data_IF_613688295126
#
_entry.id   IF_613688295126
#
_cell.length_a   1.000
_cell.length_b   1.000
_cell.length_c   1.000
_cell.angle_alpha   90.00
_cell.angle_beta   90.00
_cell.angle_gamma   90.00
#
_symmetry.space_group_name_H-M   'P 1'
#
loop_
_entity.id
_entity.type
_entity.pdbx_description
1 polymer ?
#
# COMPACT_ATOMS: atom_id res chain seq x y z
N UNK A 1 -10.30 3.10 -0.40
CA UNK A 1 -9.61 1.44 0.44
C UNK A 1 -10.17 1.30 1.41
N UNK A 2 -10.17 2.22 2.31
CA UNK A 2 -11.05 2.41 3.50
C UNK A 2 -12.71 1.87 3.33
N UNK A 3 -13.50 3.13 2.81
CA UNK A 3 -14.59 2.94 2.24
C UNK A 3 -14.92 2.14 1.70
N UNK A 4 -14.17 1.61 0.56
CA UNK A 4 -14.44 1.15 -1.00
C UNK A 4 -14.54 -0.22 -1.14
N UNK A 5 -13.13 -0.53 0.13
CA UNK A 5 -12.89 -2.48 0.23
C UNK A 5 -13.16 -2.57 1.08
N UNK A 6 -12.66 -2.28 2.41
CA UNK A 6 -12.38 -3.04 3.56
C UNK A 6 -13.68 -2.66 4.52
N UNK A 7 -14.50 -1.75 4.57
CA UNK A 7 -15.98 -1.34 5.25
C UNK A 7 -16.80 -2.40 4.50
N UNK A 8 -16.74 -2.67 2.88
CA UNK A 8 -17.44 -3.17 2.14
C UNK A 8 -17.41 -4.56 2.03
N UNK A 9 -15.86 -5.00 2.81
CA UNK A 9 -16.26 -6.68 2.29
C UNK A 9 -15.47 -6.93 3.79
N UNK A 10 -16.16 -6.64 5.29
CA UNK A 10 -15.57 -7.03 6.07
C UNK A 10 -14.96 -8.09 6.67
N UNK A 11 -15.05 -9.56 6.13
CA UNK A 11 -15.23 -10.66 6.36
C UNK A 11 -13.70 -11.30 5.37
N UNK A 12 -13.16 -10.34 4.42
CA UNK A 12 -12.02 -10.58 3.49
C UNK A 12 -11.05 -10.31 4.54
N UNK A 13 -10.06 -11.78 4.59
CA UNK A 13 -8.47 -11.61 5.01
C UNK A 13 -7.49 -10.86 4.07
N UNK A 14 -7.85 -9.59 4.78
CA UNK A 14 -7.02 -8.82 3.59
C UNK A 14 -5.92 -8.05 5.08
N UNK A 15 -4.70 -8.53 4.80
CA UNK A 15 -3.81 -6.96 5.24
C UNK A 15 -3.36 -6.15 4.73
N UNK A 16 -3.53 -5.15 5.49
CA UNK A 16 -3.13 -3.71 4.84
C UNK A 16 -1.96 -3.03 5.27
N UNK A 17 -0.81 -2.84 4.72
CA UNK A 17 -0.25 -2.24 5.37
C UNK A 17 0.21 -0.84 4.94
N UNK A 18 0.14 0.13 5.37
CA UNK A 18 0.10 1.90 5.02
C UNK A 18 1.49 2.49 5.93
N UNK A 19 2.33 2.57 4.85
CA UNK A 19 3.49 3.08 5.15
C UNK A 19 3.60 4.76 4.75
N UNK A 20 3.40 5.19 5.64
CA UNK A 20 3.72 6.67 6.01
C UNK A 20 5.52 7.02 5.66
N UNK A 21 5.60 8.42 4.67
CA UNK A 21 6.85 8.74 3.95
C UNK A 21 6.61 10.33 4.43
N UNK A 22 8.20 10.98 4.81
CA UNK A 22 7.96 12.45 4.92
C UNK A 22 8.46 12.74 3.36
N UNK A 23 6.95 12.77 2.84
CA UNK A 23 7.15 13.26 1.14
C UNK A 23 7.35 15.00 1.54
N UNK A 24 6.96 15.35 2.05
CA UNK A 24 6.91 17.15 2.37
C UNK A 24 6.85 17.69 3.80
N UNK A 25 7.88 18.83 3.37
CA UNK A 25 8.88 19.17 4.53
C UNK A 25 8.07 19.47 6.30
N UNK A 26 6.70 19.37 6.21
CA UNK A 26 5.90 19.30 7.54
C UNK A 26 5.77 17.97 7.60
N UNK A 27 5.03 16.94 6.94
CA UNK A 27 5.09 15.33 7.40
C UNK A 27 5.07 14.82 8.58
N UNK A 28 4.21 14.43 9.20
CA UNK A 28 4.56 14.27 10.76
C UNK A 28 4.36 12.64 10.67
N UNK A 29 4.68 11.78 11.73
CA UNK A 29 3.83 10.44 12.23
C UNK A 29 2.34 11.01 12.28
N UNK A 30 2.53 11.33 13.45
CA UNK A 30 1.14 11.38 14.09
C UNK A 30 0.07 12.32 13.70
N UNK A 31 -0.13 12.70 12.25
CA UNK A 31 -1.01 13.62 11.67
C UNK A 31 -1.72 12.64 10.71
N UNK A 32 -0.87 11.60 10.32
CA UNK A 32 -1.38 10.47 9.09
C UNK A 32 -2.26 9.17 9.44
N UNK A 33 -1.92 8.77 10.83
CA UNK A 33 -2.61 7.60 11.16
C UNK A 33 -4.68 7.57 11.28
N UNK A 34 -5.13 8.87 11.30
CA UNK A 34 -6.57 8.74 10.71
C UNK A 34 -6.79 8.68 9.88
N UNK A 35 -6.40 8.41 9.19
CA UNK A 35 -6.99 8.43 7.50
C UNK A 35 -7.13 6.95 7.13
N UNK A 36 -7.51 6.09 7.55
CA UNK A 36 -7.40 4.84 7.58
C UNK A 36 -7.33 3.94 8.99
N UNK A 37 -8.55 3.49 9.64
CA UNK A 37 -8.49 2.96 10.54
C UNK A 37 -9.57 1.79 10.93
N UNK A 38 -9.40 1.33 9.82
CA UNK A 38 -9.83 -0.37 9.85
C UNK A 38 -8.82 -0.96 10.47
N UNK A 39 -9.26 -2.38 11.10
CA UNK A 39 -7.99 -3.00 12.50
C UNK A 39 -7.20 -3.77 11.68
N UNK A 40 -7.37 -3.95 10.05
CA UNK A 40 -6.65 -4.80 9.11
C UNK A 40 -5.68 -4.16 9.11
N UNK A 41 -5.64 -2.80 9.16
CA UNK A 41 -4.50 -1.93 8.58
C UNK A 41 -3.63 -1.78 10.07
N UNK A 42 -2.52 -1.96 9.81
CA UNK A 42 -1.06 -1.88 10.30
C UNK A 42 -0.30 -0.12 9.73
N UNK A 43 0.17 0.50 10.68
CA UNK A 43 0.58 1.54 10.06
C UNK A 43 2.07 1.45 10.81
N UNK A 44 3.26 1.81 9.37
CA UNK A 44 4.92 2.31 9.87
C UNK A 44 4.60 3.46 9.16
N UNK A 45 5.65 4.30 9.70
CA UNK A 45 6.39 5.69 9.57
C UNK A 45 7.67 5.17 9.23
N UNK A 46 8.09 5.18 8.08
CA UNK A 46 9.41 5.27 7.29
C UNK A 46 10.37 6.12 6.76
N UNK A 47 10.75 6.81 8.20
CA UNK A 47 11.41 8.15 7.84
C UNK A 47 12.18 8.21 6.70
N UNK A 48 13.22 6.64 6.50
CA UNK A 48 14.05 6.34 5.82
C UNK A 48 13.88 6.20 4.44
N UNK A 49 12.62 5.99 4.15
CA UNK A 49 11.80 5.70 2.92
C UNK A 49 12.40 4.37 2.31
N UNK A 50 13.01 3.62 3.16
CA UNK A 50 13.62 2.22 2.94
C UNK A 50 12.34 1.27 1.76
N UNK A 51 11.30 1.09 2.31
CA UNK A 51 9.89 0.75 1.70
C UNK A 51 9.90 1.11 0.01
N UNK A 52 9.97 2.54 0.01
CA UNK A 52 9.96 3.64 -1.25
C UNK A 52 11.14 2.81 -1.68
N UNK A 53 12.59 2.99 -1.41
CA UNK A 53 13.68 2.84 -2.33
C UNK A 53 13.64 1.21 -2.32
N UNK A 54 13.09 0.37 -1.75
CA UNK A 54 12.92 -1.33 -2.62
C UNK A 54 12.28 -1.15 -3.79
N UNK A 55 10.70 -0.48 -3.52
CA UNK A 55 10.14 -0.49 -4.26
C UNK A 55 10.32 0.30 -5.77
N UNK A 56 11.33 1.19 -5.78
CA UNK A 56 11.26 1.55 -6.76
C UNK A 56 12.51 0.78 -7.64
N UNK A 57 13.73 0.62 -6.85
CA UNK A 57 14.71 -0.57 -7.53
C UNK A 57 14.29 -1.93 -8.24
N UNK A 58 12.46 -2.48 -7.65
CA UNK A 58 12.21 -3.50 -8.31
C UNK A 58 11.31 -3.19 -9.44
N UNK A 59 10.30 -1.99 -9.53
CA UNK A 59 9.18 -1.89 -9.84
C UNK A 59 8.82 -0.42 -10.70
N UNK A 60 10.29 0.43 -10.40
CA UNK A 60 10.10 1.91 -10.01
C UNK A 60 11.16 2.15 -11.00
N UNK A 61 11.62 4.14 -11.28
CA UNK A 61 13.25 3.93 -11.36
C UNK A 61 13.72 4.31 -10.30
N UNK A 62 15.19 3.76 -10.05
CA UNK A 62 15.87 2.79 -8.87
C UNK A 62 15.87 4.83 -8.66
N UNK A 63 15.68 5.46 -7.52
CA UNK A 63 16.34 6.85 -6.61
C UNK A 63 15.13 7.83 -7.25
N UNK A 64 13.69 6.90 -7.39
CA UNK A 64 12.79 8.17 -7.48
C UNK A 64 11.23 7.54 -6.22
N UNK A 65 10.99 8.72 -5.18
CA UNK A 65 10.03 8.36 -4.60
C UNK A 65 8.76 7.43 -4.80
N UNK A 66 8.78 6.06 -4.82
CA UNK A 66 7.35 5.81 -4.82
C UNK A 66 6.30 6.43 -3.82
N UNK A 67 5.24 7.04 -3.70
CA UNK A 67 4.73 7.26 -2.65
C UNK A 67 3.12 7.64 -3.23
N UNK A 68 2.08 7.91 -2.75
CA UNK A 68 0.85 7.80 -3.45
C UNK A 68 0.54 6.58 -3.66
N UNK A 69 1.07 5.29 -3.49
CA UNK A 69 0.71 4.39 -4.33
C UNK A 69 0.56 3.02 -3.74
N UNK A 70 0.08 2.07 -4.68
CA UNK A 70 -0.63 0.71 -4.03
C UNK A 70 0.06 0.05 -4.45
N UNK A 71 0.56 -1.34 -3.67
CA UNK A 71 1.55 -2.68 -4.43
C UNK A 71 0.32 -3.51 -3.74
N UNK A 72 -0.59 -4.39 -4.37
CA UNK A 72 -1.46 -5.58 -4.16
C UNK A 72 -0.58 -6.73 -4.31
N UNK A 73 -0.50 -8.05 -3.41
CA UNK A 73 -0.01 -8.97 -3.65
C UNK A 73 -0.79 -10.34 -2.95
N UNK A 74 -0.69 -11.84 -3.70
CA UNK A 74 -1.39 -12.48 -4.01
C UNK A 74 -1.29 -13.19 -2.62
N UNK A 75 -2.00 -14.30 -2.16
CA UNK A 75 -1.85 -14.86 -0.54
C UNK A 75 -0.71 -15.48 -0.48
N UNK A 76 0.45 -16.00 -1.84
CA UNK A 76 1.10 -16.74 -1.47
C UNK A 76 2.73 -15.98 -2.07
N UNK A 77 2.68 -14.51 -1.86
CA UNK A 77 3.58 -13.89 -1.63
C UNK A 77 4.29 -13.80 -0.61
N UNK A 78 5.92 -13.93 -0.84
CA UNK A 78 6.83 -13.96 -0.35
C UNK A 78 8.41 -12.75 0.03
N UNK A 79 8.49 -12.37 0.79
CA UNK A 79 8.87 -10.94 0.65
C UNK A 79 10.96 -12.27 0.98
N UNK A 80 11.46 -11.52 0.09
CA UNK A 80 12.99 -12.03 0.32
C UNK A 80 14.13 -11.18 -0.38
N UNK A 81 15.23 -11.48 -0.90
CA UNK A 81 15.68 -10.21 -1.46
C UNK A 81 15.37 -9.16 -1.66
N UNK A 82 14.26 -9.17 -2.43
CA UNK A 82 13.36 -8.49 -3.40
C UNK A 82 11.88 -8.69 -3.32
N UNK A 83 11.31 -7.66 -3.32
CA UNK A 83 9.81 -7.80 -3.00
C UNK A 83 9.18 -8.39 -4.42
N UNK A 84 7.82 -9.40 -4.03
CA UNK A 84 7.67 -10.68 -5.46
C UNK A 84 6.83 -9.42 -5.82
N UNK A 85 6.50 -9.72 -7.37
CA UNK A 85 5.72 -9.27 -8.72
C UNK A 85 4.19 -9.36 -7.58
N UNK A 86 4.00 -8.03 -7.90
CA UNK A 86 2.34 -7.31 -7.32
C UNK A 86 1.78 -7.98 -8.20
N UNK A 87 0.65 -8.60 -7.63
CA UNK A 87 -1.16 -8.57 -8.64
C UNK A 87 -1.45 -7.29 -9.15
N UNK A 88 -1.15 -6.02 -8.48
CA UNK A 88 -1.37 -5.03 -9.51
C UNK A 88 -0.90 -4.12 -8.39
N UNK A 89 -0.27 -2.86 -9.40
CA UNK A 89 0.28 -1.44 -8.76
C UNK A 89 -0.62 -0.07 -9.56
N UNK A 90 -0.64 0.40 -8.56
CA UNK A 90 -1.10 1.81 -9.03
C UNK A 90 -0.83 2.91 -8.12
N UNK A 91 -0.50 4.23 -9.00
CA UNK A 91 -0.51 5.74 -8.84
C UNK A 91 -1.00 6.72 -9.51
N UNK A 92 -1.80 7.50 -8.88
CA UNK A 92 -2.27 7.99 -7.43
C UNK A 92 -2.99 6.93 -7.19
N UNK A 93 -3.32 6.65 -5.67
CA UNK A 93 -3.99 5.36 -5.15
C UNK A 93 -5.17 5.65 -5.34
N UNK A 94 -5.72 7.09 -5.10
CA UNK A 94 -7.36 7.38 -5.58
C UNK A 94 -7.85 7.52 -7.00
N UNK A 95 -6.91 7.53 -7.97
CA UNK A 95 -7.14 6.99 -9.31
C UNK A 95 -7.17 5.75 -9.70
N UNK A 96 -6.48 5.11 -8.91
CA UNK A 96 -6.39 3.92 -9.59
C UNK A 96 -7.05 2.63 -8.73
N UNK A 97 -8.31 3.37 -8.01
CA UNK A 97 -8.74 2.70 -6.84
C UNK A 97 -9.51 1.52 -7.61
N UNK A 98 -10.06 1.58 -9.03
CA UNK A 98 -10.71 0.52 -9.25
C UNK A 98 -10.22 -0.47 -10.29
N UNK A 99 -8.59 -0.36 -10.00
CA UNK A 99 -7.85 -1.22 -10.46
C UNK A 99 -7.33 -2.16 -9.49
N UNK A 100 -7.41 -1.50 -8.01
CA UNK A 100 -6.92 -2.71 -6.73
C UNK A 100 -8.07 -3.43 -6.51
N UNK A 101 -9.68 -3.00 -6.63
CA UNK A 101 -10.88 -3.65 -6.68
C UNK A 101 -10.82 -4.60 -7.31
N UNK A 102 -10.20 -4.41 -9.01
CA UNK A 102 -10.60 -5.53 -9.53
C UNK A 102 -9.72 -6.58 -9.68
N UNK A 103 -8.49 -6.47 -8.58
CA UNK A 103 -7.60 -7.26 -8.59
C UNK A 103 -7.46 -7.94 -7.49
N UNK A 104 -8.20 -7.26 -6.66
CA UNK A 104 -8.44 -8.00 -5.49
C UNK A 104 -9.89 -8.32 -5.59
N UNK A 105 -10.92 -8.49 -6.53
CA UNK A 105 -11.93 -9.43 -6.58
C UNK A 105 -11.94 -10.80 -5.98
N UNK A 106 -11.25 -11.68 -6.72
CA UNK A 106 -10.88 -12.76 -6.20
C UNK A 106 -10.67 -13.52 -5.18
N UNK A 107 -10.41 -12.28 -3.94
CA UNK A 107 -10.18 -12.50 -2.74
C UNK A 107 -10.81 -12.00 -2.00
N UNK A 108 -12.17 -11.42 -2.06
CA UNK A 108 -13.34 -10.31 -1.42
C UNK A 108 -14.45 -11.05 -0.86
N UNK A 109 -14.60 -12.51 -1.00
CA UNK A 109 -15.13 -13.27 -0.91
C UNK A 109 -15.71 -13.64 1.01
#
# INVERSE_FOLDING_TARGET
>A
MQERILERYPEADLRVYVVWLPVMPLDSRFEVADVMVDDRATHYWDNEQLVSDDLAAAFGSPGQLVWDAFFAFGPDAVWAERPPDPIATGAPVVERMATLETALRPYLD
#
